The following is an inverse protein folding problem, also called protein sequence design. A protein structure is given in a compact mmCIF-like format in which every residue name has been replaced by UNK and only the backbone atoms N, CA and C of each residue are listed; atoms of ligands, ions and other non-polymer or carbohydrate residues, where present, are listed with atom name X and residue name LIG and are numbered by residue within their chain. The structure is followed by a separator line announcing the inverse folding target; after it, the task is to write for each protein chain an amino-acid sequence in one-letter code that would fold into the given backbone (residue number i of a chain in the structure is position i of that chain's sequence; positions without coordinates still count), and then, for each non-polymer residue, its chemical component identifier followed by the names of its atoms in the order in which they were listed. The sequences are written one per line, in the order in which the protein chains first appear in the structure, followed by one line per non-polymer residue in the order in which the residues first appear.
data_IF_760847800895
#
_entry.id   IF_760847800895
#
_cell.length_a   1.000
_cell.length_b   1.000
_cell.length_c   1.000
_cell.angle_alpha   90.00
_cell.angle_beta   90.00
_cell.angle_gamma   90.00
#
_symmetry.space_group_name_H-M   'P 1'
#
loop_
_entity.id
_entity.type
_entity.pdbx_description
1 polymer ?
#
# COMPACT_ATOMS: atom_id res chain seq x y z
N UNK A 1 12.32 4.53 -18.02
CA UNK A 1 10.92 4.92 -17.13
C UNK A 1 9.67 3.97 -17.35
N UNK A 2 9.39 3.26 -18.55
CA UNK A 2 8.55 2.08 -17.95
C UNK A 2 8.93 1.13 -17.08
N UNK A 3 10.03 0.73 -17.06
CA UNK A 3 10.39 -0.47 -15.73
C UNK A 3 10.52 0.18 -15.00
N UNK A 4 10.39 1.24 -14.12
CA UNK A 4 10.00 1.42 -12.78
C UNK A 4 8.80 1.73 -12.88
N UNK A 5 8.13 2.05 -13.28
CA UNK A 5 6.49 1.82 -13.35
C UNK A 5 5.87 0.48 -13.32
N UNK A 6 6.35 -0.18 -14.42
CA UNK A 6 6.09 -1.71 -14.14
C UNK A 6 6.63 -2.49 -13.15
N UNK A 7 7.07 -2.34 -12.54
CA UNK A 7 8.18 -2.92 -11.33
C UNK A 7 7.19 -2.14 -9.94
N UNK A 8 6.92 -1.01 -9.90
CA UNK A 8 6.16 -0.14 -8.53
C UNK A 8 4.81 -1.07 -8.81
N UNK A 9 4.10 -1.31 -9.98
CA UNK A 9 2.93 -2.13 -10.66
C UNK A 9 2.98 -3.56 -10.04
N UNK A 10 4.14 -4.33 -10.26
CA UNK A 10 4.32 -5.53 -9.75
C UNK A 10 4.43 -5.87 -8.51
N UNK A 11 5.17 -5.11 -7.89
CA UNK A 11 4.56 -4.78 -6.51
C UNK A 11 3.58 -4.30 -5.37
N UNK A 12 2.64 -3.81 -6.43
CA UNK A 12 1.00 -3.55 -5.81
C UNK A 12 0.35 -4.70 -5.57
N UNK A 13 0.98 -5.48 -6.53
CA UNK A 13 0.22 -6.87 -7.21
C UNK A 13 0.65 -7.58 -6.39
N UNK A 14 1.90 -8.14 -6.05
CA UNK A 14 2.50 -8.75 -5.06
C UNK A 14 1.87 -8.57 -3.22
N UNK A 15 1.71 -7.31 -2.91
CA UNK A 15 1.25 -6.62 -1.68
C UNK A 15 -0.09 -6.85 -1.84
N UNK A 16 -1.10 -6.98 -2.64
CA UNK A 16 -2.41 -7.24 -2.65
C UNK A 16 -2.58 -8.54 -2.62
N UNK A 17 -1.81 -9.31 -3.37
CA UNK A 17 -2.13 -10.91 -3.20
C UNK A 17 -1.45 -11.52 -1.55
N UNK A 18 -0.39 -10.62 -1.30
CA UNK A 18 0.17 -11.18 0.60
C UNK A 18 -1.18 -10.56 1.49
N UNK A 19 -1.83 -9.31 0.89
CA UNK A 19 -3.03 -9.06 1.88
C UNK A 19 -4.12 -10.13 1.58
N UNK A 20 -3.96 -10.48 0.50
CA UNK A 20 -5.83 -11.36 0.64
C UNK A 20 -5.33 -12.91 1.05
N UNK A 21 -4.14 -13.34 0.99
CA UNK A 21 -3.62 -14.41 1.52
C UNK A 21 -4.07 -14.50 3.25
N UNK A 22 -3.84 -13.36 3.42
CA UNK A 22 -3.59 -12.76 5.04
C UNK A 22 -5.00 -12.14 5.55
N UNK A 23 -6.00 -12.79 4.70
CA UNK A 23 -7.72 -12.57 5.06
C UNK A 23 -8.42 -11.25 5.05
N UNK A 24 -7.60 -9.89 4.20
CA UNK A 24 -7.97 -9.13 4.00
C UNK A 24 -8.64 -9.16 2.52
N UNK A 25 -10.02 -8.31 3.07
CA UNK A 25 -10.94 -8.12 1.42
C UNK A 25 -10.37 -6.74 1.07
N UNK A 26 -9.89 -6.98 -0.15
CA UNK A 26 -9.38 -5.49 -0.91
C UNK A 26 -10.42 -4.39 -1.29
N UNK A 27 -11.04 -3.38 -1.34
CA UNK A 27 -11.82 -2.37 -1.28
C UNK A 27 -11.25 -1.57 -2.65
N UNK A 28 -10.09 -1.01 -2.57
CA UNK A 28 -9.87 -0.43 -3.83
C UNK A 28 -8.13 -0.44 -3.83
N UNK A 29 -7.87 -0.51 -5.34
CA UNK A 29 -6.82 -0.42 -5.57
C UNK A 29 -6.19 1.15 -6.45
N UNK A 30 -5.14 1.87 -6.32
CA UNK A 30 -4.88 2.90 -6.62
C UNK A 30 -5.78 4.13 -6.59
N UNK A 31 -6.27 4.27 -5.41
CA UNK A 31 -7.53 5.16 -5.29
C UNK A 31 -6.03 6.35 -5.24
N UNK A 32 -7.54 7.26 -6.58
CA UNK A 32 -6.96 8.82 -5.90
C UNK A 32 -7.85 9.85 -5.98
N UNK A 33 -7.43 10.88 -5.00
CA UNK A 33 -8.78 12.31 -4.65
C UNK A 33 -7.78 13.25 -4.69
N UNK A 34 -8.81 14.75 -4.31
CA UNK A 34 -8.07 16.07 -4.64
C UNK A 34 -6.94 15.86 -3.60
N UNK A 35 -7.09 15.10 -2.36
CA UNK A 35 -6.35 15.38 -1.74
C UNK A 35 -4.88 14.50 -1.46
N UNK A 36 -4.67 13.27 -2.15
CA UNK A 36 -3.67 12.65 -2.35
C UNK A 36 -3.92 11.21 -3.08
N UNK A 37 -3.25 9.89 -2.83
CA UNK A 37 -3.49 8.78 -3.24
C UNK A 37 -2.98 7.48 -2.31
N UNK A 38 -3.61 6.77 -2.38
CA UNK A 38 -3.35 5.04 -1.80
C UNK A 38 -3.13 3.99 -2.68
N UNK A 39 -2.32 3.71 -2.50
CA UNK A 39 -2.02 2.95 -2.81
C UNK A 39 -2.80 0.94 -3.02
N UNK A 40 -3.71 0.65 -1.92
CA UNK A 40 -4.60 0.20 -1.63
C UNK A 40 -5.17 -0.02 0.07
N UNK A 41 -6.82 -0.27 -0.60
CA UNK A 41 -7.60 0.09 0.86
C UNK A 41 -7.83 -1.12 1.10
N UNK A 42 -7.91 -2.29 2.04
CA UNK A 42 -8.40 -3.35 2.80
C UNK A 42 -8.92 -3.12 3.87
N UNK A 43 -9.72 -4.03 4.24
CA UNK A 43 -10.22 -4.21 5.13
C UNK A 43 -10.84 -5.79 5.88
N UNK A 44 -9.96 -5.94 7.66
CA UNK A 44 -10.26 -7.36 7.90
C UNK A 44 -11.03 -7.17 8.76
N UNK A 45 -11.49 -7.86 9.37
CA UNK A 45 -12.47 -7.93 10.93
C UNK A 45 -12.66 -6.50 11.31
N UNK A 46 -13.75 -5.68 10.40
CA UNK A 46 -13.87 -4.31 10.58
C UNK A 46 -13.04 -3.26 10.42
N UNK A 47 -11.65 -3.67 10.78
CA UNK A 47 -10.50 -2.31 10.35
C UNK A 47 -10.30 -2.47 8.94
N UNK A 48 -10.02 -1.04 8.90
CA UNK A 48 -10.04 -0.31 7.32
C UNK A 48 -8.60 -0.26 7.38
N UNK A 49 -7.84 -0.25 6.61
CA UNK A 49 -6.48 -0.38 6.12
C UNK A 49 -5.97 0.42 5.02
N UNK A 50 -5.23 1.56 5.46
CA UNK A 50 -4.65 2.34 3.78
C UNK A 50 -3.79 2.09 3.66
N UNK A 51 -3.44 1.26 3.13
CA UNK A 51 -1.48 0.66 2.52
C UNK A 51 -1.05 1.47 1.79
N UNK A 52 0.52 1.68 1.69
CA UNK A 52 1.46 2.01 0.93
C UNK A 52 2.18 1.39 0.52
N UNK A 53 2.68 1.24 -0.58
CA UNK A 53 3.41 0.10 -1.45
C UNK A 53 4.64 0.68 -1.71
N UNK A 54 6.00 0.40 -1.54
CA UNK A 54 7.47 0.78 -1.37
C UNK A 54 7.99 -0.44 -2.22
N UNK A 55 8.27 -0.57 -3.46
CA UNK A 55 8.73 -1.44 -4.50
C UNK A 55 10.45 -0.99 -4.57
N UNK A 56 11.29 -1.65 -4.31
CA UNK A 56 12.95 -1.78 -3.80
C UNK A 56 13.51 -2.43 -4.93
N UNK A 57 14.59 -2.16 -5.58
CA UNK A 57 15.47 -3.07 -5.99
C UNK A 57 17.17 -3.26 -5.40
N UNK A 58 17.11 -2.97 -4.15
CA UNK A 58 18.13 -2.56 -3.48
C UNK A 58 18.07 -2.13 -1.93
N UNK A 59 19.09 -2.94 -0.71
CA UNK A 59 18.61 -2.93 0.63
C UNK A 59 19.37 -1.86 0.93
N UNK A 60 19.97 -0.98 0.42
CA UNK A 60 21.30 0.16 0.40
C UNK A 60 20.85 1.34 0.62
N UNK A 61 19.33 1.52 0.53
CA UNK A 61 18.78 3.09 1.02
C UNK A 61 18.01 2.73 2.37
N UNK A 62 18.47 3.17 3.40
CA UNK A 62 18.02 3.42 4.88
C UNK A 62 16.56 2.88 4.85
N UNK A 63 15.98 2.64 6.12
CA UNK A 63 15.01 2.12 6.81
C UNK A 63 13.87 3.11 6.29
N UNK A 64 12.75 2.85 5.72
CA UNK A 64 11.63 3.71 4.67
C UNK A 64 10.70 3.89 6.37
N UNK A 65 11.35 3.39 7.29
CA UNK A 65 10.09 4.01 8.50
C UNK A 65 11.09 5.00 9.00
N UNK A 66 11.81 5.46 8.65
CA UNK A 66 12.76 6.81 8.92
C UNK A 66 12.18 7.64 7.78
N UNK A 67 11.90 7.94 6.91
CA UNK A 67 11.15 8.30 6.00
C UNK A 67 9.95 8.99 5.53
N UNK A 68 9.13 8.53 6.41
CA UNK A 68 7.87 8.94 6.06
C UNK A 68 7.29 10.27 6.62
N UNK A 69 7.98 11.36 5.19
CA UNK A 69 7.29 12.72 5.59
C UNK A 69 6.73 12.76 6.02
N UNK A 70 6.29 14.08 7.02
CA UNK A 70 4.72 14.21 7.60
C UNK A 70 3.90 15.01 6.82
N UNK A 71 4.75 15.21 5.42
CA UNK A 71 3.37 15.56 4.36
C UNK A 71 2.73 14.43 3.44
N UNK A 72 3.62 12.88 4.24
CA UNK A 72 3.42 12.15 3.31
C UNK A 72 2.15 11.21 4.07
N UNK A 73 1.99 11.49 5.71
CA UNK A 73 1.55 11.09 6.60
C UNK A 73 -0.20 11.60 6.61
N UNK A 74 0.11 12.98 6.34
CA UNK A 74 -0.80 14.65 6.10
C UNK A 74 -1.69 14.26 4.47
N UNK A 75 -1.26 13.71 3.35
CA UNK A 75 -1.87 13.51 2.22
C UNK A 75 -2.62 11.80 2.47
N UNK A 76 -1.95 10.56 3.25
CA UNK A 76 -2.91 9.78 3.52
C UNK A 76 -3.92 9.58 4.32
N UNK A 77 -3.51 10.69 5.34
CA UNK A 77 -4.43 10.75 6.87
C UNK A 77 -5.95 11.50 6.08
N UNK A 78 -5.87 12.53 5.15
CA UNK A 78 -6.61 13.32 4.20
C UNK A 78 -7.61 12.77 3.28
N UNK A 79 -6.77 12.13 2.53
CA UNK A 79 -7.59 10.95 1.65
C UNK A 79 -8.14 9.59 2.17
N UNK A 80 -7.71 9.25 3.83
CA UNK A 80 -8.72 8.17 4.22
C UNK A 80 -9.77 8.79 4.29
N UNK A 81 -9.94 10.21 5.32
CA UNK A 81 -10.88 11.26 5.73
C UNK A 81 -11.74 10.90 4.37
N UNK A 82 -11.43 11.12 3.32
CA UNK A 82 -12.34 11.69 2.30
C UNK A 82 -13.15 10.40 1.75
N UNK A 83 -12.14 9.11 1.53
CA UNK A 83 -12.65 8.13 1.46
C UNK A 83 -13.64 7.66 2.15
N UNK A 84 -13.59 7.96 3.62
CA UNK A 84 -14.69 7.64 4.52
C UNK A 84 -15.90 8.20 4.55
N UNK A 85 -15.47 9.37 4.14
CA UNK A 85 -17.13 10.73 4.18
C UNK A 85 -17.83 9.68 2.82
N UNK A 86 -17.43 9.60 1.91
CA UNK A 86 -18.78 8.61 0.67
C UNK A 86 -18.41 7.43 0.87
N UNK A 87 -17.21 6.40 1.61
CA UNK A 87 -17.83 5.03 2.24
C UNK A 87 -18.73 4.51 3.48
N UNK A 88 -20.14 4.88 2.95
CA UNK A 88 -20.96 4.78 4.33
C UNK A 88 -21.04 3.11 4.97
N UNK A 89 -19.79 2.70 5.30
CA UNK A 89 -19.71 1.53 5.84
C UNK A 89 -18.83 1.54 7.58
N UNK A 90 -19.73 1.62 8.21
CA UNK A 90 -19.34 1.62 9.66
C UNK A 90 -18.32 0.65 10.08
N UNK A 91 -16.62 0.91 9.95
CA UNK A 91 -15.52 0.48 10.60
C UNK A 91 -14.87 0.62 12.07
N UNK A 92 -14.68 -0.22 12.57
CA UNK A 92 -14.37 -0.35 14.50
C UNK A 92 -12.88 0.61 14.72
N UNK A 93 -12.32 0.45 13.59
CA UNK A 93 -10.89 1.50 13.58
C UNK A 93 -10.14 1.38 12.14
N UNK A 94 -9.29 2.38 12.01
CA UNK A 94 -8.34 2.85 11.28
C UNK A 94 -7.29 2.17 11.38
N UNK A 95 -6.36 1.98 10.05
CA UNK A 95 -4.98 1.58 10.08
C UNK A 95 -4.48 2.20 9.16
N UNK A 96 -3.01 2.53 8.99
CA UNK A 96 -2.01 2.92 8.06
C UNK A 96 -1.00 2.18 8.50
N UNK A 97 -0.76 1.16 6.97
CA UNK A 97 0.51 0.51 6.79
C UNK A 97 1.54 0.94 5.55
N UNK A 98 2.58 0.40 5.75
CA UNK A 98 3.56 0.49 4.84
C UNK A 98 3.91 -0.88 4.36
N UNK A 99 3.86 -1.18 3.38
CA UNK A 99 4.14 -2.97 2.71
C UNK A 99 5.70 -2.30 1.86
N UNK A 100 6.81 -2.81 2.25
CA UNK A 100 8.06 -2.70 1.24
C UNK A 100 8.03 -4.11 0.53
N UNK A 101 8.77 -4.49 -0.45
CA UNK A 101 9.12 -5.14 -1.31
C UNK A 101 10.21 -4.41 -2.03
N UNK A 102 10.92 -6.14 -1.50
CA UNK A 102 12.14 -5.82 -1.90
C UNK A 102 12.16 -7.20 -3.17
N UNK A 103 12.10 -6.35 -4.34
CA UNK A 103 12.29 -6.65 -5.68
C UNK A 103 14.01 -7.01 -6.21
N UNK A 104 14.49 -8.33 -5.66
CA UNK A 104 15.70 -8.94 -5.87
C UNK A 104 16.08 -9.76 -6.79
N UNK A 105 16.94 -10.38 -7.59
CA UNK A 105 17.13 -11.19 -8.32
C UNK A 105 16.80 -12.82 -7.86
N UNK A 106 15.76 -13.12 -8.91
CA UNK A 106 15.39 -14.89 -8.80
C UNK A 106 16.09 -15.58 -9.46
N UNK A 107 17.04 -16.33 -8.43
CA UNK A 107 17.68 -17.17 -9.09
C UNK A 107 17.63 -18.59 -8.65
N UNK A 108 18.27 -19.84 -9.74
CA UNK A 108 17.88 -21.30 -9.06
C UNK A 108 16.46 -22.11 -8.96
N UNK A 109 15.03 -21.45 -9.44
CA UNK A 109 14.10 -21.81 -9.21
C UNK A 109 13.87 -23.32 -10.11
N UNK A 110 14.33 -24.27 -9.23
CA UNK A 110 14.07 -25.52 -10.20
C UNK A 110 12.66 -26.09 -9.72
N UNK A 111 11.92 -25.86 -10.86
CA UNK A 111 10.37 -26.38 -10.62
C UNK A 111 10.05 -28.07 -10.73
#
# INVERSE_FOLDING_TARGET
MADKKNLGNAGEKLAEEVLKAKGYFIIKRNYSCPYGEVDIIAVKNKVISFVEVKTRTSSHYGSPAEAVDLKKQRHIKNTAKYFLSRYKREYEAVEFHIIEILANHITGLEL
#
